data_IF_690821783244
#
_entry.id   IF_690821783244
#
_cell.length_a   1.000
_cell.length_b   1.000
_cell.length_c   1.000
_cell.angle_alpha   90.00
_cell.angle_beta   90.00
_cell.angle_gamma   90.00
#
_symmetry.space_group_name_H-M   'P 1'
#
loop_
_entity.id
_entity.type
_entity.pdbx_description
1 polymer ?
#
# COMPACT_ATOMS: atom_id res chain seq x y z
N UNK A 1 -47.66 -15.39 8.95
CA UNK A 1 -46.12 -16.21 8.32
C UNK A 1 -45.66 -15.19 7.09
N UNK A 2 -46.55 -15.77 6.07
CA UNK A 2 -46.61 -15.29 4.81
C UNK A 2 -46.74 -13.84 4.60
N UNK A 3 -47.51 -13.36 5.01
CA UNK A 3 -48.03 -11.45 5.19
C UNK A 3 -46.96 -11.08 6.11
N UNK A 4 -45.78 -11.38 6.96
CA UNK A 4 -44.81 -10.85 7.54
C UNK A 4 -43.95 -11.13 7.22
N UNK A 5 -43.32 -12.12 6.43
CA UNK A 5 -42.51 -11.97 5.45
C UNK A 5 -42.25 -11.39 3.82
N UNK A 6 -44.11 -11.33 3.80
CA UNK A 6 -43.98 -10.21 2.98
C UNK A 6 -43.50 -8.45 3.28
N UNK A 7 -43.95 -8.10 4.48
CA UNK A 7 -43.64 -6.73 4.96
C UNK A 7 -42.40 -7.03 5.06
N UNK A 8 -41.68 -7.52 5.74
CA UNK A 8 -40.04 -8.04 5.36
C UNK A 8 -39.62 -7.24 4.20
N UNK A 9 -39.95 -8.08 2.82
CA UNK A 9 -39.23 -7.76 1.50
C UNK A 9 -40.17 -6.21 1.85
N UNK A 10 -41.22 -6.24 1.50
CA UNK A 10 -41.54 -4.54 1.52
C UNK A 10 -40.38 -3.67 2.02
N UNK A 11 -40.21 -3.88 3.42
CA UNK A 11 -39.18 -2.69 3.63
C UNK A 11 -37.91 -2.65 3.44
N UNK A 12 -37.82 -3.99 3.17
CA UNK A 12 -35.87 -4.22 2.48
C UNK A 12 -35.98 -3.57 0.89
N UNK A 13 -37.04 -3.40 -0.03
CA UNK A 13 -36.93 -2.49 -1.00
C UNK A 13 -36.90 -0.87 -0.95
N UNK A 14 -37.85 -0.84 0.38
CA UNK A 14 -38.37 0.51 0.33
C UNK A 14 -36.51 1.54 1.15
N UNK A 15 -35.98 0.10 1.97
CA UNK A 15 -34.17 0.54 2.37
C UNK A 15 -33.42 0.86 1.02
N UNK A 16 -33.75 -0.04 0.02
CA UNK A 16 -32.66 -0.41 -1.26
C UNK A 16 -32.93 1.13 -1.71
N UNK A 17 -34.88 1.46 -1.99
CA UNK A 17 -34.70 2.72 -2.85
C UNK A 17 -34.24 4.18 -1.94
N UNK A 18 -34.51 4.00 -0.49
CA UNK A 18 -34.19 5.90 0.24
C UNK A 18 -32.77 5.25 0.62
N UNK A 19 -31.62 4.38 0.22
CA UNK A 19 -30.19 4.49 -0.24
C UNK A 19 -29.92 5.12 -0.91
N UNK A 20 -30.82 5.29 -1.97
CA UNK A 20 -30.26 6.01 -3.65
C UNK A 20 -30.42 7.42 -3.12
N UNK A 21 -31.11 7.72 -2.23
CA UNK A 21 -31.29 9.16 -1.79
C UNK A 21 -30.36 10.11 -0.77
N UNK A 22 -29.76 9.18 -0.28
CA UNK A 22 -28.19 9.55 0.68
C UNK A 22 -27.51 10.31 0.44
N UNK A 23 -27.35 11.23 0.60
CA UNK A 23 -26.03 12.16 0.44
C UNK A 23 -24.87 12.30 1.54
N UNK A 24 -24.97 12.08 2.93
CA UNK A 24 -23.95 11.85 3.87
C UNK A 24 -23.74 10.05 4.07
N UNK A 25 -22.63 10.18 4.42
CA UNK A 25 -22.40 8.55 5.43
C UNK A 25 -22.84 7.38 4.07
N UNK A 26 -22.44 8.27 3.21
CA UNK A 26 -23.03 6.92 1.71
C UNK A 26 -22.39 5.93 1.82
N UNK A 27 -20.94 5.77 2.22
CA UNK A 27 -20.11 4.20 2.52
C UNK A 27 -20.87 3.54 3.47
N UNK A 28 -21.02 4.40 4.72
CA UNK A 28 -21.88 3.64 6.00
C UNK A 28 -23.35 3.41 5.59
N UNK A 29 -24.01 4.20 4.98
CA UNK A 29 -25.00 3.35 4.65
C UNK A 29 -25.08 2.32 3.72
N UNK A 30 -24.32 2.40 2.95
CA UNK A 30 -23.90 0.85 1.83
C UNK A 30 -24.18 -0.08 2.83
N UNK A 31 -23.35 0.22 3.47
CA UNK A 31 -23.16 -1.54 4.88
C UNK A 31 -24.74 -2.07 5.42
N UNK A 32 -25.33 -0.66 5.70
CA UNK A 32 -26.81 -0.86 6.39
C UNK A 32 -27.83 -1.60 4.94
N UNK A 33 -27.45 -1.07 4.00
CA UNK A 33 -27.98 -1.52 2.80
C UNK A 33 -27.94 -2.68 2.11
N UNK A 34 -26.65 -3.38 2.47
CA UNK A 34 -25.93 -4.69 2.34
C UNK A 34 -26.70 -5.90 3.42
N UNK A 35 -26.64 -5.19 4.52
CA UNK A 35 -27.44 -6.36 5.04
C UNK A 35 -29.43 -6.58 5.46
N UNK A 36 -29.89 -5.38 4.85
CA UNK A 36 -30.89 -5.68 4.82
C UNK A 36 -31.07 -6.25 3.11
N UNK A 37 -30.30 -6.64 1.99
CA UNK A 37 -30.16 -7.27 0.92
C UNK A 37 -29.81 -9.32 1.36
N UNK A 38 -28.91 -9.15 2.43
CA UNK A 38 -28.57 -10.23 3.30
C UNK A 38 -29.72 -10.92 3.83
N UNK A 39 -30.68 -9.91 4.24
CA UNK A 39 -31.70 -10.57 5.40
C UNK A 39 -32.95 -11.55 3.67
N UNK A 40 -32.50 -10.27 2.72
CA UNK A 40 -33.60 -10.85 2.04
C UNK A 40 -33.77 -12.58 1.47
N UNK A 41 -32.42 -12.82 0.75
CA UNK A 41 -32.04 -14.16 0.48
C UNK A 41 -33.15 -14.88 1.79
N UNK A 42 -32.82 -14.69 2.86
CA UNK A 42 -32.92 -15.86 3.96
C UNK A 42 -34.82 -15.63 3.95
N UNK A 43 -35.41 -14.50 3.47
CA UNK A 43 -36.98 -14.24 3.52
C UNK A 43 -37.31 -14.80 2.74
N UNK A 44 -36.95 -14.39 1.30
CA UNK A 44 -37.18 -15.07 -0.16
C UNK A 44 -37.19 -16.58 0.34
N UNK A 45 -36.04 -17.66 0.69
CA UNK A 45 -36.11 -18.85 1.09
C UNK A 45 -36.75 -19.44 1.79
N UNK A 46 -37.79 -18.41 2.95
CA UNK A 46 -38.97 -18.76 4.18
C UNK A 46 -39.99 -18.51 2.83
N UNK A 47 -40.29 -17.94 2.04
CA UNK A 47 -41.60 -17.83 1.09
C UNK A 47 -41.35 -18.83 -0.03
N UNK A 48 -40.57 -19.52 -0.25
CA UNK A 48 -40.48 -20.35 -1.16
C UNK A 48 -40.77 -21.86 -0.87
N UNK A 49 -40.26 -22.03 0.69
CA UNK A 49 -40.52 -23.32 1.39
C UNK A 49 -42.32 -23.16 1.75
N UNK A 50 -43.21 -21.86 2.18
CA UNK A 50 -44.59 -21.99 2.07
C UNK A 50 -44.84 -22.26 1.02
N UNK A 51 -44.61 -21.56 -0.06
CA UNK A 51 -45.07 -21.84 -1.25
C UNK A 51 -45.37 -23.41 -1.74
N UNK A 52 -43.72 -24.12 -1.54
CA UNK A 52 -43.58 -25.63 -1.86
C UNK A 52 -44.95 -26.67 -0.80
N UNK A 53 -44.49 -26.27 0.22
CA UNK A 53 -45.05 -27.15 1.27
C UNK A 53 -46.37 -27.07 2.11
N UNK A 54 -46.89 -25.66 1.94
CA UNK A 54 -47.63 -25.18 2.79
C UNK A 54 -47.40 -24.71 4.44
N UNK A 55 -48.42 -23.69 5.13
CA UNK A 55 -47.94 -22.55 5.80
C UNK A 55 -47.81 -23.74 7.16
N UNK A 56 -48.19 -24.86 6.90
CA UNK A 56 -48.47 -26.06 8.14
C UNK A 56 -47.22 -26.65 8.40
N UNK A 57 -46.16 -26.70 7.52
CA UNK A 57 -45.31 -27.62 7.68
C UNK A 57 -43.86 -27.08 8.32
N UNK A 58 -44.15 -25.51 8.67
CA UNK A 58 -43.15 -24.72 8.65
C UNK A 58 -43.19 -24.60 10.71
N UNK A 59 -41.78 -24.52 10.48
CA UNK A 59 -41.45 -24.58 12.13
C UNK A 59 -42.26 -23.61 13.03
N UNK A 60 -42.85 -23.63 14.56
CA UNK A 60 -43.54 -23.71 15.26
C UNK A 60 -42.28 -22.48 15.89
N UNK A 61 -42.20 -21.05 15.53
CA UNK A 61 -41.04 -19.93 16.09
C UNK A 61 -40.54 -19.01 14.92
N UNK A 62 -40.97 -19.33 13.65
CA UNK A 62 -40.28 -18.36 12.85
C UNK A 62 -40.73 -17.00 12.29
N UNK A 63 -41.96 -17.10 13.52
CA UNK A 63 -42.72 -15.56 14.07
C UNK A 63 -41.66 -14.61 14.60
N UNK A 64 -40.70 -15.43 15.29
CA UNK A 64 -39.90 -14.15 16.32
C UNK A 64 -39.25 -13.64 15.44
N UNK A 65 -37.55 -14.32 14.43
CA UNK A 65 -36.86 -13.94 13.68
C UNK A 65 -37.41 -12.70 12.55
N UNK A 66 -38.69 -12.92 11.97
CA UNK A 66 -39.51 -12.76 11.12
C UNK A 66 -39.53 -10.64 12.21
N UNK A 67 -40.14 -10.85 12.65
CA UNK A 67 -40.63 -9.50 13.68
C UNK A 67 -39.05 -8.76 13.94
N UNK A 68 -37.83 -9.65 14.47
CA UNK A 68 -36.89 -9.00 14.34
C UNK A 68 -36.13 -8.59 13.51
N UNK A 69 -36.65 -9.16 12.10
CA UNK A 69 -36.23 -8.32 10.38
C UNK A 69 -37.18 -7.35 10.48
N UNK A 70 -38.43 -7.36 10.55
CA UNK A 70 -39.31 -6.43 10.73
C UNK A 70 -38.90 -4.98 11.44
N UNK A 71 -38.47 -5.43 12.27
CA UNK A 71 -38.01 -3.82 13.80
C UNK A 71 -36.25 -3.49 13.48
N UNK A 72 -35.95 -4.42 12.96
CA UNK A 72 -34.78 -3.78 12.43
C UNK A 72 -34.46 -2.82 11.14
N UNK A 73 -35.15 -3.63 10.35
CA UNK A 73 -35.28 -3.20 8.95
C UNK A 73 -36.31 -1.84 9.24
N UNK A 74 -36.83 -1.47 9.69
CA UNK A 74 -37.13 -0.18 10.07
C UNK A 74 -36.72 0.84 10.78
N UNK A 75 -36.02 0.63 11.65
CA UNK A 75 -34.98 1.34 12.25
C UNK A 75 -33.47 1.45 11.60
N UNK A 76 -33.13 0.70 10.24
CA UNK A 76 -32.92 1.06 9.22
C UNK A 76 -33.22 1.73 8.24
N UNK A 77 -34.75 2.00 7.75
CA UNK A 77 -35.10 2.73 7.02
C UNK A 77 -35.48 4.30 8.17
N UNK A 78 -35.33 4.46 9.00
CA UNK A 78 -35.69 5.73 9.82
C UNK A 78 -34.26 6.62 9.76
N UNK A 79 -32.66 5.66 10.31
CA UNK A 79 -31.65 5.71 9.68
C UNK A 79 -31.60 6.87 8.82
N UNK A 80 -31.85 5.65 7.12
CA UNK A 80 -31.20 6.32 6.04
C UNK A 80 -32.03 7.61 5.49
N UNK A 81 -33.51 7.87 6.29
CA UNK A 81 -34.00 9.23 6.10
C UNK A 81 -33.86 10.31 6.67
N UNK A 82 -33.00 10.22 7.63
CA UNK A 82 -32.22 10.86 8.29
C UNK A 82 -31.13 11.51 7.26
N UNK A 83 -30.15 10.35 6.51
CA UNK A 83 -29.14 10.87 6.15
C UNK A 83 -29.65 11.01 4.71
N UNK A 84 -31.08 11.16 4.37
CA UNK A 84 -31.42 11.90 2.88
C UNK A 84 -32.06 12.80 3.54
N UNK A 85 -32.32 13.21 4.53
CA UNK A 85 -33.05 14.57 4.23
C UNK A 85 -32.19 15.46 4.12
N UNK A 86 -33.02 16.75 3.88
CA UNK A 86 -32.18 18.35 3.44
C UNK A 86 -31.27 19.08 5.16
N UNK A 87 -32.12 18.44 6.42
CA UNK A 87 -31.70 19.19 7.38
C UNK A 87 -30.03 18.80 7.88
N UNK A 88 -29.47 17.69 7.29
CA UNK A 88 -28.26 17.22 7.08
C UNK A 88 -27.50 18.30 6.62
N UNK A 89 -27.38 19.03 6.25
CA UNK A 89 -26.85 20.45 5.79
C UNK A 89 -25.38 21.07 6.46
N UNK A 90 -26.03 21.46 7.71
CA UNK A 90 -25.02 22.00 8.47
C UNK A 90 -23.92 21.11 9.27
N UNK A 91 -22.69 20.92 9.67
CA UNK A 91 -20.97 20.19 9.77
C UNK A 91 -21.71 19.97 11.07
N UNK A 92 -22.11 20.97 12.06
CA UNK A 92 -22.24 20.46 13.40
C UNK A 92 -23.74 19.35 13.39
N UNK A 93 -24.52 19.99 12.66
CA UNK A 93 -25.44 18.42 12.61
C UNK A 93 -25.53 16.99 12.62
N UNK A 94 -23.89 16.71 11.50
CA UNK A 94 -23.40 16.02 10.96
C UNK A 94 -22.71 14.76 12.08
N UNK A 95 -22.04 15.93 12.43
CA UNK A 95 -21.64 14.99 14.06
C UNK A 95 -22.51 14.20 15.27
N UNK A 96 -23.98 14.99 15.08
CA UNK A 96 -24.70 14.87 15.74
C UNK A 96 -25.58 14.07 15.66
N UNK A 97 -25.96 13.32 14.34
CA UNK A 97 -26.13 12.63 12.94
C UNK A 97 -25.31 11.29 13.58
N UNK A 98 -23.89 11.27 13.46
CA UNK A 98 -23.37 10.39 13.49
C UNK A 98 -23.65 9.73 14.78
N UNK A 99 -23.55 10.19 15.51
CA UNK A 99 -23.43 9.29 17.19
C UNK A 99 -25.07 9.00 16.71
N UNK A 100 -25.86 9.45 16.50
CA UNK A 100 -27.35 9.02 16.47
C UNK A 100 -27.66 7.88 15.50
N UNK A 101 -27.20 7.98 14.31
CA UNK A 101 -27.05 7.04 13.54
C UNK A 101 -26.59 5.81 14.00
N UNK A 102 -25.35 5.80 14.67
CA UNK A 102 -24.38 4.81 14.65
C UNK A 102 -25.14 3.83 16.09
N UNK A 103 -25.96 4.54 17.19
CA UNK A 103 -26.43 3.97 18.14
C UNK A 103 -27.56 3.34 17.56
N UNK A 104 -28.55 3.60 16.58
CA UNK A 104 -29.61 3.23 15.72
C UNK A 104 -29.16 1.81 15.08
N UNK A 105 -28.22 2.27 14.13
CA UNK A 105 -28.04 1.40 13.37
C UNK A 105 -27.26 -0.11 14.38
N UNK A 106 -26.73 -0.04 15.60
CA UNK A 106 -26.08 -0.77 16.43
C UNK A 106 -27.57 -1.61 17.02
N UNK A 107 -28.38 -0.93 17.07
CA UNK A 107 -29.81 -1.26 17.60
C UNK A 107 -30.68 -2.31 16.71
N UNK A 108 -30.43 -1.75 15.63
CA UNK A 108 -31.31 -1.91 14.19
C UNK A 108 -30.21 -3.50 14.06
N UNK A 109 -29.06 -3.87 13.60
CA UNK A 109 -28.18 -4.48 13.50
C UNK A 109 -28.11 -5.49 14.51
N UNK A 110 -28.45 -5.30 15.67
CA UNK A 110 -28.18 -6.07 17.07
C UNK A 110 -29.59 -7.36 16.63
N UNK A 111 -30.63 -6.65 16.43
CA UNK A 111 -31.91 -7.19 16.05
C UNK A 111 -31.93 -7.80 15.39
N UNK A 112 -31.58 -7.96 13.70
CA UNK A 112 -31.21 -8.70 12.72
C UNK A 112 -30.70 -9.55 13.11
N UNK A 113 -29.36 -9.52 13.63
CA UNK A 113 -28.79 -10.59 14.83
C UNK A 113 -29.31 -11.70 15.09
N UNK A 114 -30.21 -11.14 16.42
CA UNK A 114 -31.34 -11.82 17.41
C UNK A 114 -32.02 -13.03 16.66
N UNK A 115 -32.84 -12.26 15.24
CA UNK A 115 -33.17 -13.12 14.11
C UNK A 115 -32.87 -14.33 13.97
N UNK A 116 -31.52 -13.65 13.07
CA UNK A 116 -30.43 -14.22 12.83
C UNK A 116 -29.57 -15.56 13.08
N UNK A 117 -29.48 -15.71 14.75
CA UNK A 117 -29.69 -16.44 15.75
C UNK A 117 -30.37 -17.38 16.11
N UNK A 118 -31.79 -17.08 16.16
CA UNK A 118 -32.78 -17.85 16.39
C UNK A 118 -32.85 -19.19 15.27
N UNK A 119 -32.58 -18.58 14.13
CA UNK A 119 -32.66 -19.38 12.86
C UNK A 119 -31.59 -20.37 12.83
N UNK A 120 -30.45 -19.85 12.88
CA UNK A 120 -29.63 -21.02 12.84
C UNK A 120 -29.72 -21.70 14.16
N UNK A 121 -29.38 -21.46 15.27
CA UNK A 121 -29.57 -22.47 16.24
C UNK A 121 -30.66 -23.82 16.18
N UNK A 122 -31.65 -23.30 15.12
CA UNK A 122 -32.59 -24.27 14.92
C UNK A 122 -32.47 -25.89 14.27
N UNK A 123 -31.93 -26.49 14.61
CA UNK A 123 -31.87 -27.92 13.70
C UNK A 123 -32.98 -28.27 13.24
N UNK A 124 -34.19 -28.31 13.82
CA UNK A 124 -35.18 -29.35 13.78
C UNK A 124 -36.25 -28.66 12.25
N UNK A 125 -35.41 -27.93 11.60
CA UNK A 125 -37.05 -27.05 11.06
C UNK A 125 -36.29 -26.16 9.20
N UNK A 126 -35.21 -26.51 9.24
CA UNK A 126 -34.79 -25.89 7.66
C UNK A 126 -33.51 -26.49 7.01
N UNK A 127 -34.02 -26.09 5.65
CA UNK A 127 -32.88 -26.72 4.72
C UNK A 127 -31.30 -26.27 4.88
N UNK A 128 -30.27 -27.27 4.47
CA UNK A 128 -28.91 -26.55 4.50
C UNK A 128 -29.13 -25.61 3.89
N UNK A 129 -29.15 -24.82 2.70
CA UNK A 129 -29.46 -24.01 1.93
C UNK A 129 -29.93 -23.18 3.27
N UNK A 130 -30.67 -22.82 3.47
CA UNK A 130 -31.68 -21.98 4.34
C UNK A 130 -30.81 -21.33 5.76
N UNK A 131 -29.92 -22.29 6.14
CA UNK A 131 -28.77 -22.37 7.45
C UNK A 131 -27.83 -22.15 6.75
N UNK A 132 -27.16 -21.73 5.71
CA UNK A 132 -25.66 -20.98 5.03
C UNK A 132 -26.63 -19.73 4.52
N UNK A 133 -27.44 -19.14 4.24
CA UNK A 133 -28.16 -18.00 4.18
C UNK A 133 -27.94 -17.00 4.98
N UNK A 134 -28.68 -17.94 6.41
CA UNK A 134 -28.58 -17.51 7.76
C UNK A 134 -27.37 -17.55 8.46
N UNK A 135 -26.63 -18.09 8.08
CA UNK A 135 -25.06 -17.89 9.28
C UNK A 135 -24.55 -16.88 8.27
N UNK A 136 -24.07 -16.71 6.97
CA UNK A 136 -23.42 -15.76 5.83
C UNK A 136 -23.89 -14.43 6.13
N UNK A 137 -25.74 -14.08 6.30
CA UNK A 137 -25.89 -13.17 6.73
C UNK A 137 -25.33 -12.53 8.22
N UNK A 138 -25.44 -13.93 9.00
CA UNK A 138 -25.24 -13.02 10.56
C UNK A 138 -23.66 -13.00 10.56
N UNK A 139 -22.65 -13.65 10.13
CA UNK A 139 -21.56 -13.59 9.85
C UNK A 139 -21.02 -11.87 9.31
N UNK A 140 -21.45 -11.24 8.32
CA UNK A 140 -21.98 -10.03 8.14
C UNK A 140 -22.12 -9.31 8.68
N UNK A 141 -23.53 -9.44 9.68
CA UNK A 141 -24.00 -8.90 11.06
C UNK A 141 -22.90 -8.64 11.88
N UNK A 142 -22.00 -9.54 12.15
CA UNK A 142 -20.97 -9.51 13.20
C UNK A 142 -19.68 -8.42 12.74
N UNK A 143 -19.25 -8.56 11.28
CA UNK A 143 -18.68 -7.88 11.32
C UNK A 143 -18.74 -6.49 10.90
N UNK A 144 -20.05 -6.00 11.00
CA UNK A 144 -20.65 -4.82 10.43
C UNK A 144 -20.43 -3.87 12.16
N UNK A 145 -21.40 -5.11 12.89
CA UNK A 145 -21.10 -4.45 14.30
C UNK A 145 -19.79 -4.29 15.46
N UNK A 146 -18.52 -5.42 14.51
CA UNK A 146 -17.36 -5.27 15.27
C UNK A 146 -16.19 -3.77 14.32
N UNK A 147 -16.85 -3.74 13.49
CA UNK A 147 -16.35 -2.62 12.76
C UNK A 147 -17.16 -0.88 12.77
N UNK A 148 -18.23 -1.28 13.78
CA UNK A 148 -19.07 0.10 13.68
C UNK A 148 -17.70 1.42 14.50
N UNK A 149 -17.65 0.75 15.52
CA UNK A 149 -16.52 1.98 16.11
C UNK A 149 -15.79 2.81 15.68
N UNK A 150 -15.14 1.64 14.96
CA UNK A 150 -14.18 2.56 13.80
C UNK A 150 -14.22 3.21 12.46
N UNK A 151 -15.44 3.14 11.81
CA UNK A 151 -16.29 3.59 11.39
C UNK A 151 -16.68 5.07 11.45
N UNK A 152 -17.09 5.07 13.06
CA UNK A 152 -17.90 6.30 13.73
C UNK A 152 -16.10 6.94 14.04
N UNK A 153 -15.20 6.32 14.26
CA UNK A 153 -14.22 7.14 14.89
C UNK A 153 -13.22 7.68 13.20
N UNK A 154 -13.65 7.44 12.35
CA UNK A 154 -13.39 7.53 10.69
C UNK A 154 -13.93 8.84 10.37
N UNK A 155 -15.46 8.56 10.59
CA UNK A 155 -16.33 9.94 9.63
C UNK A 155 -16.14 10.97 10.79
N UNK A 156 -16.00 10.51 12.37
CA UNK A 156 -16.17 11.93 12.91
C UNK A 156 -14.02 12.84 12.70
N UNK A 157 -13.17 11.76 12.47
CA UNK A 157 -12.20 12.44 12.12
C UNK A 157 -12.50 13.13 10.72
N UNK A 158 -12.93 12.20 9.63
CA UNK A 158 -12.90 12.94 8.20
C UNK A 158 -13.53 14.42 8.61
N UNK A 159 -14.87 14.17 9.12
CA UNK A 159 -15.42 15.64 9.23
C UNK A 159 -14.66 16.61 10.07
N UNK A 160 -14.19 16.30 11.12
CA UNK A 160 -13.43 17.31 11.62
C UNK A 160 -12.27 17.99 10.16
N UNK A 161 -11.39 17.15 10.09
CA UNK A 161 -10.45 17.70 9.19
C UNK A 161 -11.17 18.46 8.22
N UNK A 162 -12.28 18.12 7.18
CA UNK A 162 -13.21 18.76 6.20
C UNK A 162 -13.79 20.08 7.14
N UNK A 163 -14.26 20.43 8.67
CA UNK A 163 -14.05 21.29 8.87
C UNK A 163 -13.02 22.33 9.66
N UNK A 164 -12.22 21.93 9.63
CA UNK A 164 -10.68 22.37 10.06
C UNK A 164 -10.11 22.95 8.33
N UNK A 165 -10.06 22.32 7.43
CA UNK A 165 -10.12 22.64 5.91
C UNK A 165 -10.66 23.92 5.37
N UNK A 166 -11.89 24.06 5.58
CA UNK A 166 -12.50 24.80 4.55
C UNK A 166 -13.00 25.89 5.27
N UNK A 167 -12.58 26.15 6.61
CA UNK A 167 -12.61 26.98 7.49
C UNK A 167 -11.71 28.03 7.80
N UNK A 168 -11.41 28.54 7.65
CA UNK A 168 -10.39 29.77 8.41
C UNK A 168 -10.77 29.91 9.86
N UNK A 169 -11.17 29.02 10.28
CA UNK A 169 -11.94 29.37 11.60
C UNK A 169 -10.94 28.88 13.16
N UNK A 170 -10.37 28.97 13.75
CA UNK A 170 -9.97 28.65 14.79
C UNK A 170 -10.40 27.03 15.66
N UNK A 171 -9.70 26.62 15.81
CA UNK A 171 -10.42 25.25 16.18
C UNK A 171 -11.54 25.74 17.22
N UNK A 172 -11.49 26.67 18.32
CA UNK A 172 -12.11 27.03 20.05
C UNK A 172 -13.84 27.46 19.54
N UNK A 173 -14.40 27.77 18.43
CA UNK A 173 -16.02 27.83 18.37
C UNK A 173 -16.56 26.64 18.08
N UNK A 174 -15.63 25.70 17.14
CA UNK A 174 -15.84 24.29 17.33
C UNK A 174 -16.35 23.33 18.52
N UNK A 175 -14.79 23.29 19.22
CA UNK A 175 -14.55 22.59 20.24
C UNK A 175 -15.56 23.08 21.37
N UNK A 176 -15.92 24.41 21.25
CA UNK A 176 -17.09 24.46 22.64
C UNK A 176 -18.35 24.29 22.25
N UNK A 177 -18.67 24.00 20.59
CA UNK A 177 -19.95 23.70 20.42
C UNK A 177 -20.08 22.29 21.07
N UNK A 178 -19.04 21.45 20.48
CA UNK A 178 -19.13 20.26 21.26
C UNK A 178 -19.35 20.03 22.51
N UNK A 179 -18.50 20.38 23.46
CA UNK A 179 -19.06 20.71 24.82
C UNK A 179 -20.24 21.21 25.20
N UNK A 180 -20.87 22.07 24.79
CA UNK A 180 -22.38 22.68 24.22
C UNK A 180 -23.37 21.84 24.68
N UNK A 181 -22.70 20.63 24.03
CA UNK A 181 -24.00 19.61 23.64
C UNK A 181 -23.73 18.38 24.19
N UNK A 182 -23.05 18.59 25.27
CA UNK A 182 -22.34 17.29 25.97
C UNK A 182 -21.51 16.23 25.06
N UNK A 183 -20.84 16.65 24.63
CA UNK A 183 -19.75 15.16 23.24
C UNK A 183 -18.98 15.32 24.07
N UNK A 184 -17.92 16.40 25.15
CA UNK A 184 -16.83 16.33 25.66
C UNK A 184 -17.21 17.27 27.45
N UNK A 185 -16.62 16.99 28.02
CA UNK A 185 -16.65 17.45 29.32
C UNK A 185 -16.43 18.74 29.44
N UNK A 186 -15.29 18.87 28.84
CA UNK A 186 -14.56 20.69 28.20
C UNK A 186 -14.32 20.62 27.15
N UNK A 187 -13.89 21.50 26.78
CA UNK A 187 -12.34 21.57 26.06
C UNK A 187 -11.57 21.39 25.93
N UNK A 188 -10.64 20.68 27.20
CA UNK A 188 -9.40 20.33 27.30
C UNK A 188 -9.65 18.65 26.77
N UNK A 189 -11.06 18.26 27.70
CA UNK A 189 -11.44 17.35 27.56
C UNK A 189 -11.51 16.33 26.09
N UNK A 190 -11.94 17.18 25.17
CA UNK A 190 -12.17 17.07 23.57
C UNK A 190 -10.80 17.04 22.74
N UNK A 191 -9.99 18.52 23.35
CA UNK A 191 -8.54 18.52 22.94
C UNK A 191 -7.75 17.29 22.86
N UNK A 192 -8.30 16.60 24.16
CA UNK A 192 -7.19 15.22 24.29
C UNK A 192 -7.73 13.95 24.02
N UNK A 193 -9.06 13.92 24.27
CA UNK A 193 -9.44 12.65 23.32
C UNK A 193 -9.40 12.38 22.13
N UNK A 194 -9.55 13.97 21.47
CA UNK A 194 -8.53 14.09 19.61
C UNK A 194 -7.08 13.68 19.44
N UNK A 195 -6.47 14.39 20.73
CA UNK A 195 -5.02 13.97 20.48
C UNK A 195 -4.79 12.23 20.54
N UNK A 196 -5.25 11.89 21.65
CA UNK A 196 -5.25 10.62 21.98
C UNK A 196 -6.00 9.43 20.66
N UNK A 197 -7.30 9.85 20.38
CA UNK A 197 -7.63 9.11 18.85
C UNK A 197 -6.61 9.37 17.49
N UNK A 198 -6.13 10.51 17.79
CA UNK A 198 -4.80 10.31 16.56
C UNK A 198 -3.81 9.67 16.77
N UNK A 199 -3.33 9.63 17.78
CA UNK A 199 -2.46 8.81 18.97
C UNK A 199 -2.49 7.61 18.24
N UNK A 200 -3.36 6.98 18.81
CA UNK A 200 -4.29 5.07 18.86
C UNK A 200 -3.85 5.61 17.29
N UNK A 201 -4.78 6.27 16.44
CA UNK A 201 -4.81 5.38 14.56
C UNK A 201 -3.51 5.52 14.40
N UNK A 202 -2.58 6.33 14.91
CA UNK A 202 -0.82 6.00 14.41
C UNK A 202 -0.08 4.60 14.67
N UNK A 203 -0.74 4.23 16.00
CA UNK A 203 -0.78 3.35 16.61
C UNK A 203 -1.41 1.84 16.07
N UNK A 204 -2.12 1.88 15.84
CA UNK A 204 -3.37 0.98 15.23
C UNK A 204 -2.23 0.67 13.29
N UNK A 205 -2.35 1.81 12.95
CA UNK A 205 -1.32 1.90 11.73
C UNK A 205 -0.35 1.45 11.49
N UNK A 206 0.36 1.47 12.48
CA UNK A 206 1.76 0.75 13.06
C UNK A 206 1.64 -0.51 12.93
N UNK A 207 1.01 -0.99 13.92
CA UNK A 207 0.46 -2.17 14.43
C UNK A 207 -0.09 -3.24 13.75
N UNK A 208 -0.83 -2.98 12.62
CA UNK A 208 -0.75 -3.30 11.02
C UNK A 208 -0.52 -3.36 10.39
N UNK A 209 0.55 -2.49 9.68
CA UNK A 209 2.07 -2.47 9.39
C UNK A 209 2.72 -3.55 9.90
N UNK A 210 2.81 -4.31 10.73
CA UNK A 210 3.63 -4.96 11.83
C UNK A 210 3.03 -6.22 11.36
N UNK A 211 1.23 -6.30 11.84
CA UNK A 211 0.62 -7.67 11.45
C UNK A 211 0.51 -7.67 9.72
N UNK A 212 0.78 -7.25 9.00
CA UNK A 212 0.67 -7.41 7.91
C UNK A 212 2.21 -7.70 7.61
N UNK A 213 2.81 -7.60 7.97
CA UNK A 213 4.36 -8.09 7.73
C UNK A 213 4.45 -9.09 8.17
N UNK A 214 4.29 -9.48 9.40
CA UNK A 214 4.11 -10.84 9.75
C UNK A 214 3.33 -12.12 9.19
N UNK A 215 2.34 -11.68 8.52
CA UNK A 215 1.32 -12.08 7.43
C UNK A 215 1.58 -12.51 6.41
N UNK A 216 2.83 -11.34 5.87
CA UNK A 216 3.55 -11.86 4.60
C UNK A 216 4.43 -12.90 4.70
N UNK A 217 5.46 -12.88 5.98
CA UNK A 217 6.41 -13.33 6.07
C UNK A 217 6.00 -14.73 6.35
N UNK A 218 4.86 -15.14 6.56
CA UNK A 218 4.05 -16.61 7.26
C UNK A 218 3.55 -16.86 5.81
N UNK A 219 3.25 -16.30 4.44
CA UNK A 219 2.72 -16.66 3.75
C UNK A 219 3.88 -17.07 2.69
N UNK A 220 4.91 -16.09 2.42
CA UNK A 220 6.37 -16.34 2.44
C UNK A 220 6.66 -18.16 2.59
N UNK A 221 6.40 -18.05 3.67
CA UNK A 221 7.08 -19.45 4.96
C UNK A 221 6.19 -20.61 4.34
N UNK A 222 5.04 -20.20 3.95
CA UNK A 222 3.98 -21.56 3.55
C UNK A 222 4.06 -21.88 2.09
N UNK A 223 4.28 -20.78 1.65
CA UNK A 223 4.90 -21.25 0.26
C UNK A 223 6.19 -21.73 -0.25
N UNK A 224 6.66 -22.06 1.02
CA UNK A 224 8.03 -23.12 1.19
C UNK A 224 7.89 -24.40 1.66
N UNK A 225 6.58 -24.81 2.22
CA UNK A 225 6.01 -25.85 2.37
C UNK A 225 5.28 -26.76 1.24
N UNK A 226 5.42 -26.63 -0.05
CA UNK A 226 5.01 -28.00 -0.85
C UNK A 226 6.55 -28.63 -1.87
N UNK A 227 7.22 -29.08 -1.42
CA UNK A 227 8.22 -30.04 -2.22
C UNK A 227 9.04 -31.34 -1.46
N UNK A 228 8.13 -31.61 -1.17
CA UNK A 228 8.44 -33.39 -0.63
C UNK A 228 10.04 -33.84 -1.59
N UNK A 229 10.68 -33.66 -0.73
CA UNK A 229 11.59 -34.86 -0.78
C UNK A 229 11.95 -35.42 -1.96
N UNK A 230 13.45 -34.28 -2.82
CA UNK A 230 14.77 -35.05 -3.00
C UNK A 230 16.12 -34.53 -2.90
N UNK A 231 17.20 -35.46 -3.05
CA UNK A 231 18.31 -35.20 -2.38
C UNK A 231 18.98 -34.05 -2.50
N UNK A 232 20.10 -33.11 -1.51
CA UNK A 232 20.93 -31.76 -1.76
C UNK A 232 21.53 -32.13 -3.12
N UNK A 233 21.24 -31.03 -3.99
CA UNK A 233 22.22 -31.11 -5.04
C UNK A 233 23.45 -30.12 -4.60
N UNK A 234 24.42 -30.73 -4.41
CA UNK A 234 25.26 -29.81 -4.06
C UNK A 234 25.47 -28.52 -4.81
N UNK A 235 25.92 -27.64 -4.70
CA UNK A 235 26.04 -25.67 -5.10
C UNK A 235 27.12 -26.15 -6.46
N UNK A 236 26.71 -25.47 -7.69
CA UNK A 236 27.05 -25.26 -8.64
C UNK A 236 28.02 -23.68 -8.47
N UNK A 237 29.35 -23.87 -8.65
CA UNK A 237 30.15 -22.44 -8.51
C UNK A 237 29.17 -20.74 -9.37
N UNK A 238 28.89 -20.10 -8.91
CA UNK A 238 29.15 -19.10 -9.88
C UNK A 238 28.86 -17.72 -8.95
N UNK A 239 30.05 -17.37 -8.68
CA UNK A 239 30.51 -15.96 -8.45
C UNK A 239 29.91 -14.87 -8.72
N UNK A 240 29.19 -14.74 -7.21
CA UNK A 240 29.01 -13.12 -6.96
C UNK A 240 30.46 -12.81 -6.96
N UNK A 241 30.59 -11.64 -7.69
CA UNK A 241 31.71 -10.64 -7.32
C UNK A 241 32.24 -9.86 -6.32
N UNK A 242 32.92 -9.81 -5.19
CA UNK A 242 32.48 -9.23 -4.12
C UNK A 242 32.56 -7.96 -4.57
N UNK A 243 31.13 -6.90 -3.78
CA UNK A 243 31.14 -5.49 -4.30
C UNK A 243 30.34 -5.01 -5.26
N UNK A 244 30.26 -5.52 -6.08
CA UNK A 244 29.19 -5.18 -7.83
C UNK A 244 27.47 -5.66 -7.39
N UNK A 245 26.75 -4.08 -7.49
CA UNK A 245 25.66 -4.28 -7.06
C UNK A 245 24.77 -5.42 -8.33
N UNK A 246 23.84 -6.24 -7.40
CA UNK A 246 23.05 -7.07 -8.24
C UNK A 246 22.86 -6.62 -9.41
N UNK A 247 22.47 -7.61 -10.66
CA UNK A 247 22.34 -6.83 -12.36
C UNK A 247 20.76 -6.66 -11.98
N UNK A 248 19.89 -6.91 -11.37
CA UNK A 248 18.61 -6.23 -10.99
C UNK A 248 18.37 -4.83 -10.37
N UNK A 249 19.47 -4.48 -9.67
CA UNK A 249 19.69 -2.93 -9.36
C UNK A 249 19.89 -2.15 -10.81
N UNK A 250 20.80 -2.73 -11.79
CA UNK A 250 20.86 -1.83 -12.79
C UNK A 250 19.80 -1.50 -13.93
N UNK A 251 20.22 -0.16 -14.21
CA UNK A 251 18.91 0.32 -15.02
C UNK A 251 19.19 -0.31 -16.75
N UNK A 252 18.59 -1.05 -17.23
CA UNK A 252 19.20 -1.12 -18.43
C UNK A 252 19.31 -0.65 -19.92
N UNK A 253 18.71 0.94 -19.70
CA UNK A 253 18.87 1.79 -20.98
C UNK A 253 20.14 2.71 -20.42
N UNK A 254 20.27 3.21 -19.22
CA UNK A 254 21.26 4.04 -18.75
C UNK A 254 22.90 2.93 -18.08
N UNK A 255 22.62 1.87 -17.95
CA UNK A 255 24.05 1.02 -17.26
C UNK A 255 23.96 1.50 -16.08
N UNK A 256 23.26 1.84 -15.27
CA UNK A 256 23.37 2.72 -13.95
C UNK A 256 22.93 2.00 -13.26
N UNK A 257 23.34 1.96 -11.44
CA UNK A 257 22.43 2.13 -10.40
C UNK A 257 21.06 2.78 -10.32
N UNK A 258 19.99 2.10 -10.50
CA UNK A 258 19.22 2.86 -9.93
C UNK A 258 18.61 3.81 -9.42
N UNK A 259 17.87 4.95 -9.41
CA UNK A 259 18.08 6.13 -7.90
C UNK A 259 16.48 5.73 -7.89
N UNK A 260 15.73 5.72 -8.92
CA UNK A 260 14.38 5.67 -8.83
C UNK A 260 13.57 4.78 -9.62
N UNK A 261 14.05 3.38 -9.37
CA UNK A 261 13.33 2.11 -9.91
C UNK A 261 11.46 2.30 -10.51
N UNK A 262 11.18 1.81 -12.14
CA UNK A 262 9.97 2.21 -12.22
C UNK A 262 9.87 0.84 -12.96
N UNK A 263 8.47 -0.16 -12.82
CA UNK A 263 8.49 -1.07 -13.85
C UNK A 263 7.72 -0.95 -14.72
N UNK A 264 7.88 -1.38 -15.88
CA UNK A 264 7.54 -1.33 -17.46
C UNK A 264 6.31 -2.81 -17.04
N UNK A 265 4.45 -2.17 -17.35
CA UNK A 265 3.72 -2.89 -17.15
C UNK A 265 3.32 -4.27 -18.64
N UNK A 266 4.96 -4.70 -18.90
CA UNK A 266 4.67 -5.57 -20.22
C UNK A 266 4.80 -6.77 -19.45
N UNK A 267 5.34 -8.32 -20.38
CA UNK A 267 5.02 -9.30 -20.05
C UNK A 267 6.78 -9.21 -19.57
N UNK A 268 7.62 -8.72 -20.13
CA UNK A 268 9.14 -8.35 -19.77
C UNK A 268 8.64 -8.35 -18.16
N UNK A 269 8.13 -7.51 -17.31
CA UNK A 269 8.18 -6.87 -16.03
C UNK A 269 9.61 -5.93 -16.14
N UNK A 270 9.98 -5.21 -16.87
CA UNK A 270 11.74 -5.03 -16.44
C UNK A 270 11.59 -3.53 -15.27
N UNK A 271 12.68 -3.30 -14.80
CA UNK A 271 12.62 -2.24 -13.68
C UNK A 271 14.13 -1.36 -14.60
N UNK A 272 13.53 0.01 -14.71
CA UNK A 272 14.43 0.89 -15.59
C UNK A 272 13.85 2.22 -14.61
N UNK A 273 15.43 2.66 -14.88
CA UNK A 273 15.32 4.42 -13.85
C UNK A 273 14.48 5.06 -14.70
N UNK A 274 13.69 5.92 -14.05
CA UNK A 274 12.70 6.85 -14.32
C UNK A 274 12.95 8.26 -15.15
N UNK A 275 13.45 8.87 -14.78
CA UNK A 275 13.89 9.60 -16.00
C UNK A 275 14.06 8.98 -17.49
N UNK A 276 14.71 7.74 -17.28
CA UNK A 276 15.76 7.19 -18.93
C UNK A 276 14.32 6.39 -19.69
N UNK A 277 13.22 5.99 -18.57
CA UNK A 277 12.27 5.89 -19.74
C UNK A 277 11.27 6.47 -19.81
N UNK A 278 10.41 7.62 -18.84
CA UNK A 278 10.06 8.72 -19.31
C UNK A 278 10.33 8.95 -20.83
N UNK A 279 11.96 9.23 -20.89
CA UNK A 279 12.19 9.75 -22.06
C UNK A 279 12.28 9.31 -23.27
N UNK A 280 12.53 7.89 -23.11
CA UNK A 280 12.27 6.66 -24.02
C UNK A 280 10.91 6.67 -24.85
N UNK A 281 9.73 6.64 -23.64
CA UNK A 281 8.57 6.10 -24.14
C UNK A 281 7.94 7.80 -24.79
N UNK A 282 8.32 8.91 -24.43
CA UNK A 282 7.99 10.17 -25.33
C UNK A 282 8.32 9.75 -26.84
N UNK A 283 9.62 9.57 -27.04
CA UNK A 283 9.87 9.06 -28.60
C UNK A 283 9.32 7.87 -29.12
N UNK A 284 9.02 6.70 -28.53
CA UNK A 284 8.82 5.69 -28.70
C UNK A 284 7.00 4.73 -28.09
N UNK A 285 5.97 5.37 -27.91
CA UNK A 285 4.95 5.45 -26.82
C UNK A 285 4.86 4.14 -26.77
N UNK A 286 4.75 2.66 -27.50
CA UNK A 286 4.24 1.44 -27.94
C UNK A 286 5.53 0.72 -27.98
N UNK A 287 6.74 1.00 -27.78
CA UNK A 287 8.29 0.12 -27.66
C UNK A 287 8.54 -0.14 -26.34
N UNK A 288 8.66 -1.42 -26.11
CA UNK A 288 9.74 -2.03 -24.86
C UNK A 288 11.37 -1.24 -24.97
N UNK A 289 11.90 -1.00 -24.24
CA UNK A 289 13.31 -0.40 -24.62
C UNK A 289 14.06 -2.19 -24.65
N UNK A 290 13.75 -3.00 -24.14
CA UNK A 290 14.78 -4.18 -23.63
C UNK A 290 14.39 -5.38 -24.64
N UNK A 291 13.01 -5.49 -24.83
CA UNK A 291 12.71 -6.32 -25.99
C UNK A 291 12.73 -5.81 -27.52
N UNK A 292 12.27 -4.57 -27.52
CA UNK A 292 12.06 -4.04 -28.98
C UNK A 292 10.96 -4.65 -29.36
N UNK A 293 10.10 -4.75 -28.93
CA UNK A 293 8.46 -5.77 -28.92
C UNK A 293 7.84 -4.07 -29.13
N UNK A 294 6.91 -3.86 -30.45
CA UNK A 294 5.85 -2.78 -30.07
C UNK A 294 4.33 -3.33 -29.38
N UNK A 295 3.98 -2.58 -28.64
CA UNK A 295 2.70 -2.73 -28.12
C UNK A 295 1.47 -2.18 -29.00
N UNK A 296 -0.15 -2.73 -28.73
CA UNK A 296 -0.95 -2.15 -29.76
C UNK A 296 -1.53 -0.61 -28.86
N UNK A 297 -0.74 -0.74 -27.49
CA UNK A 297 -1.33 0.28 -26.60
C UNK A 297 -0.33 1.14 -26.03
N UNK A 298 -0.26 2.28 -25.76
CA UNK A 298 1.05 3.17 -25.17
C UNK A 298 1.92 2.37 -23.91
N UNK A 299 2.87 2.09 -23.61
CA UNK A 299 3.25 1.60 -22.48
C UNK A 299 3.11 2.53 -21.13
N UNK A 300 2.14 1.90 -20.18
CA UNK A 300 2.43 2.33 -18.66
C UNK A 300 3.46 1.12 -17.59
N UNK A 301 4.07 2.34 -17.03
CA UNK A 301 5.02 2.07 -15.77
C UNK A 301 4.53 2.57 -14.27
N UNK A 302 4.87 1.77 -13.31
CA UNK A 302 4.65 2.28 -11.85
C UNK A 302 5.91 2.16 -11.21
N UNK A 303 6.16 3.26 -10.18
CA UNK A 303 7.11 3.01 -9.02
C UNK A 303 7.58 2.01 -8.50
N UNK A 304 8.83 1.46 -8.73
CA UNK A 304 8.92 0.11 -8.29
C UNK A 304 9.43 0.07 -6.36
N UNK A 305 8.59 0.40 -5.54
CA UNK A 305 8.74 0.48 -4.11
C UNK A 305 9.40 -0.01 -3.44
N UNK A 306 9.62 -1.98 -3.90
CA UNK A 306 10.27 -3.00 -3.50
C UNK A 306 11.56 -2.82 -3.97
N UNK A 307 12.13 -2.57 -4.91
CA UNK A 307 13.29 -2.66 -5.59
C UNK A 307 14.14 -0.97 -5.39
N UNK A 308 13.45 -0.08 -5.25
CA UNK A 308 13.74 0.84 -4.36
C UNK A 308 14.40 0.85 -3.16
N UNK A 309 14.20 -0.07 -2.01
CA UNK A 309 14.00 -0.07 -0.75
C UNK A 309 15.49 -1.19 -0.95
N UNK A 310 15.42 -2.30 -1.64
CA UNK A 310 16.07 -3.08 -1.93
C UNK A 310 17.31 -2.33 -2.28
N UNK A 311 17.43 -1.48 -3.20
CA UNK A 311 18.93 -0.39 -4.36
C UNK A 311 19.31 -0.09 -2.52
N UNK A 312 18.13 0.54 -1.93
CA UNK A 312 18.72 1.62 -0.82
C UNK A 312 19.13 0.58 0.37
N UNK A 313 18.58 -0.42 0.61
CA UNK A 313 19.21 -1.71 1.40
C UNK A 313 20.76 -1.45 1.48
N UNK A 314 20.92 -2.29 0.36
CA UNK A 314 21.98 -2.45 -0.66
C UNK A 314 23.08 -1.95 -0.66
N UNK A 315 22.76 -0.45 -0.95
CA UNK A 315 23.86 0.94 -1.06
C UNK A 315 23.87 1.17 1.01
N UNK A 316 22.96 0.85 1.59
CA UNK A 316 23.16 1.15 3.23
C UNK A 316 24.09 0.60 3.87
N UNK A 317 24.17 -1.14 3.56
CA UNK A 317 24.81 -2.43 3.60
C UNK A 317 26.42 -2.61 2.95
N UNK A 318 26.47 -1.74 1.71
CA UNK A 318 27.94 -1.64 0.66
C UNK A 318 28.18 0.21 0.94
N UNK A 319 27.90 0.77 2.56
CA UNK A 319 28.56 2.09 2.50
C UNK A 319 30.04 2.04 2.34
N UNK A 320 30.55 1.50 2.69
CA UNK A 320 31.92 1.77 2.69
C UNK A 320 32.48 1.58 1.13
N UNK A 321 31.95 0.83 0.02
CA UNK A 321 31.48 1.19 -1.31
C UNK A 321 31.49 2.77 -1.91
N UNK A 322 29.92 3.21 -1.40
CA UNK A 322 29.63 4.16 -2.00
C UNK A 322 29.14 5.51 -1.51
N UNK A 323 29.66 5.12 0.24
CA UNK A 323 30.45 6.42 0.91
C UNK A 323 31.37 7.29 -0.10
N UNK A 324 30.80 8.20 -1.27
CA UNK A 324 31.70 8.87 -1.30
C UNK A 324 32.53 10.04 -0.13
N UNK A 325 34.02 9.90 -0.55
CA UNK A 325 34.93 10.43 0.38
C UNK A 325 34.47 11.58 0.25
N UNK A 326 34.29 12.39 1.43
CA UNK A 326 34.47 14.33 0.59
C UNK A 326 35.84 14.70 0.79
N UNK A 327 35.98 14.60 -0.34
CA UNK A 327 37.53 14.68 -0.79
C UNK A 327 37.29 16.28 -1.70
N UNK A 328 36.98 17.22 -1.32
CA UNK A 328 37.20 18.75 -1.63
C UNK A 328 38.96 18.52 -2.05
N UNK A 329 39.67 17.97 -3.01
CA UNK A 329 40.64 17.55 -3.85
C UNK A 329 40.82 17.83 -5.07
N UNK A 330 41.34 18.85 -5.83
CA UNK A 330 40.89 18.96 -7.14
C UNK A 330 42.38 17.72 -7.37
N UNK A 331 41.76 17.69 -8.78
CA UNK A 331 42.67 16.49 -10.03
C UNK A 331 43.92 16.63 -9.34
N UNK A 332 44.61 17.34 -10.00
CA UNK A 332 45.95 17.76 -9.49
C UNK A 332 46.42 16.74 -7.96
N UNK A 333 45.53 16.96 -6.81
CA UNK A 333 46.04 16.56 -5.84
C UNK A 333 45.74 15.07 -5.45
N UNK A 334 44.82 14.83 -5.96
CA UNK A 334 44.41 13.15 -5.99
C UNK A 334 45.52 12.46 -6.83
N UNK A 335 45.84 13.26 -8.07
CA UNK A 335 46.90 12.04 -8.99
C UNK A 335 48.26 12.15 -8.55
N UNK A 336 48.76 13.54 -7.79
CA UNK A 336 49.94 13.24 -6.79
C UNK A 336 49.82 12.27 -5.48
N UNK A 337 48.81 12.41 -5.06
CA UNK A 337 48.65 11.48 -3.96
C UNK A 337 48.44 9.73 -4.79
N UNK A 338 47.56 9.52 -5.70
CA UNK A 338 48.05 8.54 -6.40
C UNK A 338 48.89 7.65 -6.68
N UNK A 339 49.34 8.50 -7.48
CA UNK A 339 51.30 8.33 -7.81
C UNK A 339 52.40 8.13 -6.69
N UNK A 340 52.30 8.64 -5.38
CA UNK A 340 52.84 8.58 -4.26
C UNK A 340 52.35 7.27 -3.21
N UNK A 341 51.22 6.81 -3.48
CA UNK A 341 50.66 6.42 -2.52
C UNK A 341 50.97 4.96 -2.38
N UNK A 342 51.58 4.59 -0.78
CA UNK A 342 52.47 3.05 -0.67
C UNK A 342 51.37 1.73 -0.68
N UNK A 343 50.55 2.65 0.15
CA UNK A 343 49.70 1.64 1.25
C UNK A 343 48.44 1.29 0.08
N UNK A 344 47.83 -0.29 -0.23
CA UNK A 344 46.71 -0.19 -1.05
C UNK A 344 45.69 0.88 -0.33
N UNK A 345 44.96 1.14 0.95
CA UNK A 345 44.14 1.87 1.12
C UNK A 345 44.42 2.97 0.73
N UNK A 346 45.36 3.85 0.62
CA UNK A 346 45.31 5.37 0.07
C UNK A 346 45.20 5.37 -1.60
N UNK A 347 45.76 3.99 -2.08
CA UNK A 347 45.74 3.75 -3.70
C UNK A 347 43.95 3.87 -4.17
N UNK A 348 43.36 2.77 -3.16
CA UNK A 348 41.84 2.33 -3.44
C UNK A 348 40.83 3.84 -3.20
N UNK A 349 41.14 4.83 -1.72
CA UNK A 349 40.63 5.97 -1.60
C UNK A 349 40.86 7.75 -2.57
N UNK A 350 42.16 7.18 -3.27
CA UNK A 350 42.43 7.96 -4.60
C UNK A 350 41.40 7.74 -5.86
N UNK A 351 41.86 6.89 -5.79
CA UNK A 351 41.12 5.68 -7.02
C UNK A 351 39.93 5.59 -7.62
N UNK A 352 38.71 6.07 -6.34
CA UNK A 352 37.41 6.29 -5.98
C UNK A 352 36.86 7.79 -5.77
N UNK A 353 38.18 8.40 -5.33
CA UNK A 353 37.78 9.84 -5.25
C UNK A 353 37.73 10.31 -6.79
N UNK A 354 38.96 9.91 -7.51
CA UNK A 354 38.96 10.45 -9.32
C UNK A 354 37.74 9.55 -10.04
N UNK A 355 37.38 8.52 -9.63
CA UNK A 355 36.56 8.23 -9.97
C UNK A 355 34.91 8.45 -10.03
N UNK A 356 34.74 9.28 -8.70
CA UNK A 356 33.84 9.83 -8.85
C UNK A 356 34.06 11.74 -9.43
N UNK A 357 35.06 11.89 -9.32
CA UNK A 357 35.31 13.41 -9.83
C UNK A 357 34.98 13.53 -11.59
N UNK A 358 35.48 12.29 -12.09
CA UNK A 358 35.21 12.14 -12.98
C UNK A 358 33.60 11.51 -13.73
N UNK A 359 32.77 11.86 -13.30
CA UNK A 359 31.45 11.69 -13.43
C UNK A 359 30.88 11.71 -15.18
N UNK A 360 30.08 11.31 -15.75
CA UNK A 360 29.94 11.20 -17.26
C UNK A 360 29.49 12.58 -17.84
N UNK A 361 28.94 13.86 -16.77
CA UNK A 361 28.65 14.58 -17.26
C UNK A 361 29.53 16.19 -17.49
N UNK A 362 31.03 15.30 -16.58
CA UNK A 362 32.04 16.03 -16.31
C UNK A 362 33.11 15.87 -17.18
N UNK A 363 33.05 16.43 -18.58
CA UNK A 363 34.48 16.19 -19.43
C UNK A 363 35.51 17.22 -19.01
N UNK A 364 35.40 17.98 -18.49
CA UNK A 364 36.98 19.14 -18.17
C UNK A 364 37.30 18.06 -17.15
N UNK A 365 36.79 17.25 -16.25
CA UNK A 365 38.22 16.65 -15.13
C UNK A 365 38.61 15.29 -15.70
N UNK A 366 37.62 14.83 -16.66
CA UNK A 366 38.34 13.76 -17.51
C UNK A 366 39.86 14.28 -18.19
N UNK A 367 39.98 15.63 -18.97
CA UNK A 367 40.89 15.93 -19.70
C UNK A 367 41.73 16.35 -18.58
N UNK A 368 41.48 16.92 -17.29
CA UNK A 368 42.22 17.14 -16.28
C UNK A 368 43.09 15.83 -15.92
N UNK A 369 42.63 15.29 -15.48
CA UNK A 369 42.87 13.98 -14.91
C UNK A 369 43.91 13.30 -15.35
N UNK A 370 44.02 13.11 -17.31
CA UNK A 370 44.94 12.63 -18.27
C UNK A 370 46.05 13.43 -17.61
N UNK A 371 45.79 15.31 -18.01
CA UNK A 371 47.22 15.88 -18.11
C UNK A 371 47.56 15.80 -16.59
N UNK A 372 46.81 15.60 -15.64
CA UNK A 372 47.87 15.35 -14.30
C UNK A 372 48.22 13.75 -14.07
N UNK A 373 48.17 13.06 -15.20
CA UNK A 373 49.43 11.85 -14.79
C UNK A 373 48.55 10.95 -14.06
N UNK A 374 47.21 10.79 -13.83
CA UNK A 374 46.67 9.78 -13.52
C UNK A 374 46.35 8.71 -13.67
N UNK A 375 46.60 8.01 -14.94
CA UNK A 375 46.65 7.27 -16.25
C UNK A 375 47.42 5.62 -15.57
N UNK A 376 48.70 6.27 -15.96
CA UNK A 376 50.31 4.90 -15.36
C UNK A 376 49.69 4.58 -14.24
N UNK A 377 49.39 5.33 -12.80
CA UNK A 377 49.02 4.75 -11.82
C UNK A 377 48.06 3.57 -11.78
N UNK A 378 46.56 4.56 -12.55
CA UNK A 378 46.10 3.34 -12.59
C UNK A 378 45.91 1.98 -13.47
N UNK A 379 46.27 1.94 -14.46
CA UNK A 379 46.84 0.70 -15.27
C UNK A 379 48.12 -0.12 -14.43
N UNK A 380 48.78 0.39 -13.73
CA UNK A 380 49.81 0.02 -12.86
C UNK A 380 48.82 -0.81 -11.16
N UNK A 381 48.06 -0.17 -10.90
CA UNK A 381 46.75 -0.62 -9.98
C UNK A 381 45.88 -1.61 -10.45
N UNK A 382 45.55 -1.70 -11.63
CA UNK A 382 44.78 -2.67 -12.72
C UNK A 382 46.00 -4.15 -12.46
N UNK A 383 47.16 -3.82 -13.14
CA UNK A 383 47.79 -4.73 -12.79
C UNK A 383 48.30 -5.40 -11.65
N UNK A 384 47.93 -4.95 -10.53
CA UNK A 384 48.47 -5.77 -9.35
C UNK A 384 47.35 -6.81 -9.63
N UNK A 385 47.56 -7.65 -8.31
CA UNK A 385 47.30 -8.98 -7.89
C UNK A 385 46.25 -8.96 -6.70
N UNK A 386 45.59 -7.68 -6.41
CA UNK A 386 44.69 -6.95 -5.56
C UNK A 386 43.47 -7.23 -6.36
N UNK A 387 42.66 -8.34 -6.40
CA UNK A 387 41.33 -7.62 -6.87
C UNK A 387 40.52 -6.35 -6.81
N UNK A 388 40.94 -6.37 -5.50
CA UNK A 388 40.17 -4.61 -5.21
C UNK A 388 40.20 -3.02 -5.67
N UNK A 389 41.64 -3.45 -5.80
CA UNK A 389 42.45 -2.19 -6.19
C UNK A 389 42.35 -2.46 -8.17
N UNK A 390 42.65 -3.51 -8.71
CA UNK A 390 42.13 -4.05 -10.08
C UNK A 390 40.89 -3.86 -10.76
N UNK A 391 39.94 -3.79 -9.90
CA UNK A 391 38.15 -3.65 -10.10
C UNK A 391 38.13 -1.67 -9.99
N UNK A 392 38.98 -1.16 -9.37
CA UNK A 392 38.50 0.40 -8.91
C UNK A 392 39.32 1.08 -10.50
N UNK A 393 40.72 0.22 -10.48
CA UNK A 393 41.05 1.07 -11.52
C UNK A 393 40.59 0.49 -12.86
N UNK A 394 40.09 -0.63 -13.39
CA UNK A 394 39.40 -0.75 -14.25
C UNK A 394 37.98 0.22 -14.87
N UNK A 395 37.10 -0.05 -13.74
CA UNK A 395 35.96 0.84 -13.53
C UNK A 395 36.61 2.42 -13.38
N UNK A 396 37.40 3.65 -13.01
CA UNK A 396 38.07 4.36 -13.54
C UNK A 396 38.54 4.62 -14.77
N UNK A 397 38.83 4.15 -15.48
CA UNK A 397 40.05 3.68 -16.95
C UNK A 397 38.72 3.84 -17.54
N UNK A 398 37.82 3.12 -17.36
CA UNK A 398 36.54 3.01 -18.61
C UNK A 398 35.74 4.05 -18.53
N UNK A 399 35.66 4.56 -17.46
CA UNK A 399 34.87 6.58 -17.32
C UNK A 399 35.59 7.18 -18.14
N UNK A 400 37.37 7.19 -17.86
CA UNK A 400 37.90 7.90 -18.83
C UNK A 400 37.96 7.83 -19.83
N UNK A 401 38.17 6.53 -20.58
CA UNK A 401 37.91 6.58 -22.15
C UNK A 401 36.57 6.92 -22.80
N UNK A 402 35.52 7.20 -22.29
CA UNK A 402 34.67 8.05 -22.65
C UNK A 402 35.11 9.89 -23.60
N UNK A 403 36.70 9.95 -23.12
CA UNK A 403 37.25 10.92 -24.09
C UNK A 403 38.30 10.21 -25.14
N UNK A 404 38.34 10.62 -26.00
CA UNK A 404 38.93 10.03 -27.17
C UNK A 404 40.44 10.14 -27.07
N UNK A 405 40.93 11.39 -26.82
CA UNK A 405 42.45 11.52 -26.39
C UNK A 405 43.28 10.38 -24.92
N UNK A 406 41.92 9.89 -23.64
CA UNK A 406 42.16 9.35 -23.20
C UNK A 406 42.13 8.23 -23.53
N UNK A 407 41.76 7.08 -24.47
CA UNK A 407 41.51 6.17 -25.34
C UNK A 407 43.10 5.56 -25.58
N UNK A 408 43.62 6.71 -26.15
CA UNK A 408 44.72 6.56 -26.90
C UNK A 408 46.17 6.74 -25.65
N UNK A 409 45.67 7.82 -24.73
CA UNK A 409 46.74 7.39 -23.38
C UNK A 409 46.77 6.11 -22.41
N UNK A 410 45.52 5.93 -22.57
CA UNK A 410 45.69 4.50 -21.73
C UNK A 410 46.19 3.14 -22.47
N UNK A 411 45.93 3.29 -23.97
CA UNK A 411 46.39 2.25 -24.76
C UNK A 411 48.12 2.29 -24.73
N UNK A 412 48.38 3.60 -24.59
CA UNK A 412 50.06 3.43 -24.57
C UNK A 412 50.63 3.33 -23.17
N UNK A 413 49.67 3.13 -22.36
CA UNK A 413 50.02 3.07 -21.06
C UNK A 413 50.29 1.58 -20.72
N UNK A 414 49.80 0.52 -21.16
CA UNK A 414 49.51 -0.88 -21.13
C UNK A 414 47.99 -1.68 -21.39
#
# INVERSE_FOLDING_TARGET
MAELAGIVIALIDEVVKKYREVKILKKECKEARDIAQSVEEVTLSILETIRQEGAHTLPPGLGTPLNHFRDGLKEINEVLCLCASDKAKDKTKVLIFTKTYSTKLRAAISKIKGGLELLSGSHAATSFEFQNYARKAMERANETLENLPDQIRDIVADEIKAALNNSKISPEPFLDKLVQHNFANDTADAKRQLQELQHERESLLADKLFADKELLEKVCNLSLLDIHEMPPPTPPPSSSKLGQPPSEFICPITRDLMEDPVTLFTESHQSYERTALEKFLDQHPCRDPMTNVDSLEPLIFGTNKHLKSKIELWKAEHVSFLSKPPIDLDIATIARRLGAATDSETRLNMALALHDACDNRDMPNKVTARVCGTIDPLVKMLNNNDGREAEVAAKTLLKLSREDDNQIAIANAG
#
